data_IF_675504428338
#
_entry.id   IF_675504428338
#
_cell.length_a   1.000
_cell.length_b   1.000
_cell.length_c   1.000
_cell.angle_alpha   90.00
_cell.angle_beta   90.00
_cell.angle_gamma   90.00
#
_symmetry.space_group_name_H-M   'P 1'
#
loop_
_entity.id
_entity.type
_entity.pdbx_description
1 polymer ?
#
# COMPACT_ATOMS: atom_id res chain seq x y z
N UNK A 1 10.76 -5.64 16.78
CA UNK A 1 10.27 -4.09 16.73
C UNK A 1 11.07 -3.28 16.67
N UNK A 2 11.34 -3.13 15.74
CA UNK A 2 12.50 -1.78 14.97
C UNK A 2 11.38 -0.63 15.28
N UNK A 3 10.99 0.21 16.40
CA UNK A 3 10.30 1.65 16.06
C UNK A 3 11.03 2.65 15.71
N UNK A 4 10.23 2.90 14.47
CA UNK A 4 10.99 4.06 13.77
C UNK A 4 11.70 5.10 14.97
N UNK A 5 12.70 5.50 14.49
CA UNK A 5 13.78 6.41 15.31
C UNK A 5 13.09 7.82 15.46
N UNK A 6 13.07 8.35 16.64
CA UNK A 6 12.26 9.31 16.82
C UNK A 6 12.26 10.78 16.03
N UNK A 7 13.76 10.40 15.55
CA UNK A 7 14.20 11.53 14.33
C UNK A 7 12.92 11.83 13.10
N UNK A 8 13.10 10.47 12.51
CA UNK A 8 12.19 10.36 11.69
C UNK A 8 10.72 10.35 12.13
N UNK A 9 9.96 10.18 13.13
CA UNK A 9 8.79 10.51 13.52
C UNK A 9 8.41 12.24 13.59
N UNK A 10 9.72 12.71 13.82
CA UNK A 10 9.66 14.03 14.17
C UNK A 10 9.53 14.46 12.73
N UNK A 11 10.24 14.74 11.98
CA UNK A 11 10.27 14.63 10.37
C UNK A 11 9.02 14.15 9.49
N UNK A 12 8.57 13.12 10.11
CA UNK A 12 7.36 12.96 9.34
C UNK A 12 6.27 14.31 9.88
N UNK A 13 5.93 14.27 11.01
CA UNK A 13 5.44 14.76 11.39
C UNK A 13 5.13 16.55 10.96
N UNK A 14 6.67 17.23 10.85
CA UNK A 14 7.01 18.51 10.43
C UNK A 14 6.17 18.25 8.66
N UNK A 15 6.85 17.64 7.75
CA UNK A 15 6.54 17.43 6.94
C UNK A 15 5.01 17.08 6.52
N UNK A 16 4.16 16.10 7.48
CA UNK A 16 2.94 16.24 6.76
C UNK A 16 1.56 17.58 7.12
N UNK A 17 2.34 17.65 8.19
CA UNK A 17 1.27 18.90 8.81
C UNK A 17 1.41 20.30 7.53
N UNK A 18 2.48 20.23 7.35
CA UNK A 18 2.74 20.89 5.87
C UNK A 18 2.27 20.84 4.69
N UNK A 19 2.07 19.93 4.74
CA UNK A 19 1.94 19.01 3.32
C UNK A 19 -0.14 18.97 3.55
N UNK A 20 -0.97 18.80 4.90
CA UNK A 20 -2.17 18.57 4.78
C UNK A 20 -2.40 19.39 5.92
N UNK A 21 -2.33 20.55 6.28
CA UNK A 21 -2.46 21.51 7.24
C UNK A 21 -4.23 21.33 8.03
N UNK A 22 -4.51 20.88 6.96
CA UNK A 22 -6.29 20.49 7.74
C UNK A 22 -6.34 19.11 8.59
N UNK A 23 -5.71 18.03 9.13
CA UNK A 23 -5.47 17.24 9.53
C UNK A 23 -5.12 17.38 10.76
N UNK A 24 -6.03 17.02 11.62
CA UNK A 24 -6.05 17.01 13.39
C UNK A 24 -4.85 16.00 13.84
N UNK A 25 -4.59 16.16 15.08
CA UNK A 25 -3.58 15.14 15.66
C UNK A 25 -3.61 13.71 15.32
N UNK A 26 -4.98 13.30 15.32
CA UNK A 26 -5.11 12.00 15.97
C UNK A 26 -4.68 11.49 14.02
N UNK A 27 -5.64 12.13 13.32
CA UNK A 27 -5.43 11.69 11.54
C UNK A 27 -3.75 11.80 11.28
N UNK A 28 -3.32 12.58 12.19
CA UNK A 28 -1.38 12.95 12.20
C UNK A 28 -1.19 10.99 12.36
N UNK A 29 -1.79 11.10 13.39
CA UNK A 29 -1.32 9.61 14.35
C UNK A 29 -1.43 8.76 13.65
N UNK A 30 -2.53 8.21 12.91
CA UNK A 30 -3.07 7.26 12.26
C UNK A 30 -2.24 7.42 10.81
N UNK A 31 -2.19 8.31 10.08
CA UNK A 31 -1.22 8.52 9.19
C UNK A 31 0.40 7.79 9.17
N UNK A 32 0.93 8.38 10.10
CA UNK A 32 2.55 7.99 10.89
C UNK A 32 2.50 6.44 10.98
N UNK A 33 1.13 5.66 11.64
CA UNK A 33 1.19 4.39 11.87
C UNK A 33 1.29 3.72 10.12
N UNK A 34 0.48 4.31 9.44
CA UNK A 34 0.80 3.55 8.09
C UNK A 34 1.85 3.73 7.38
N UNK A 35 2.34 4.98 7.24
CA UNK A 35 3.72 5.52 7.06
C UNK A 35 4.81 4.39 7.24
N UNK A 36 4.68 4.53 8.63
CA UNK A 36 5.54 2.95 8.85
C UNK A 36 5.29 1.78 8.85
N UNK A 37 4.26 1.36 8.41
CA UNK A 37 3.73 0.10 8.10
C UNK A 37 4.43 -0.12 6.84
N UNK A 38 4.13 1.06 5.86
CA UNK A 38 4.87 1.00 4.57
C UNK A 38 6.14 0.72 4.33
N UNK A 39 6.93 1.79 5.56
CA UNK A 39 8.39 1.14 5.48
C UNK A 39 9.10 -0.13 5.65
N UNK A 40 8.12 -0.44 7.00
CA UNK A 40 8.41 -2.26 7.47
C UNK A 40 8.37 -3.06 6.93
N UNK A 41 7.31 -2.66 6.01
CA UNK A 41 6.97 -4.00 4.87
C UNK A 41 7.29 -3.79 3.40
N UNK A 42 8.33 -2.48 2.87
CA UNK A 42 8.64 -2.35 2.06
C UNK A 42 9.37 -3.93 1.09
N UNK A 43 8.58 -4.47 0.22
CA UNK A 43 9.74 -6.01 -0.67
C UNK A 43 11.10 -6.23 -0.91
N UNK A 44 11.46 -4.79 -1.06
CA UNK A 44 13.22 -4.73 -1.20
C UNK A 44 13.59 -4.29 0.42
N UNK A 45 14.73 -5.18 0.65
CA UNK A 45 15.39 -4.48 2.00
C UNK A 45 16.18 -3.42 1.41
N UNK A 46 16.56 -3.24 0.27
CA UNK A 46 17.73 -2.75 -0.15
C UNK A 46 17.24 -1.21 -0.08
N UNK A 47 15.73 -0.97 -0.34
CA UNK A 47 15.12 -0.25 -0.86
C UNK A 47 14.46 0.33 0.36
N UNK A 48 14.45 -0.05 1.92
CA UNK A 48 14.64 0.19 2.87
C UNK A 48 15.44 0.69 3.46
N UNK A 49 16.47 0.37 3.27
CA UNK A 49 17.98 0.95 3.84
C UNK A 49 17.96 2.78 3.10
N UNK A 50 17.27 2.51 1.93
CA UNK A 50 18.03 3.75 1.22
C UNK A 50 16.71 5.20 1.41
N UNK A 51 15.59 4.27 1.81
CA UNK A 51 14.20 5.34 2.27
C UNK A 51 14.85 5.67 3.59
N UNK A 52 15.03 4.68 4.51
CA UNK A 52 15.88 4.72 6.07
C UNK A 52 16.44 6.12 5.55
N UNK A 53 17.84 5.68 5.31
CA UNK A 53 18.85 6.88 5.06
C UNK A 53 18.25 7.65 4.21
N UNK A 54 17.61 7.97 3.48
CA UNK A 54 17.35 9.56 2.85
C UNK A 54 16.10 10.23 3.57
N UNK A 55 15.23 9.41 4.60
CA UNK A 55 14.25 10.28 5.75
C UNK A 55 15.10 10.64 6.60
N UNK A 56 16.36 9.91 7.06
CA UNK A 56 17.20 10.40 8.65
C UNK A 56 18.17 11.71 7.29
N UNK A 57 18.74 11.37 6.05
CA UNK A 57 19.54 12.89 6.15
C UNK A 57 18.17 14.31 5.28
N UNK A 58 16.79 13.77 5.39
CA UNK A 58 15.99 14.65 5.01
C UNK A 58 15.55 15.33 6.14
N UNK A 59 15.63 14.30 7.57
CA UNK A 59 15.51 14.75 8.96
C UNK A 59 16.35 15.77 9.35
N UNK A 60 17.41 15.39 9.34
CA UNK A 60 19.08 16.39 9.24
C UNK A 60 18.87 17.75 8.79
N UNK A 61 18.64 18.30 7.04
CA UNK A 61 18.56 19.00 6.53
C UNK A 61 17.16 20.02 6.86
N UNK A 62 16.47 19.22 6.69
CA UNK A 62 14.86 20.42 7.79
C UNK A 62 15.24 20.67 8.67
N UNK A 63 16.00 20.36 9.85
CA UNK A 63 16.43 20.74 11.12
C UNK A 63 17.15 21.67 11.43
N UNK A 64 18.10 21.57 10.56
CA UNK A 64 19.28 22.33 11.10
C UNK A 64 19.66 23.57 10.20
N UNK A 65 19.38 23.72 9.03
CA UNK A 65 20.26 24.27 8.09
C UNK A 65 19.53 25.11 6.77
N UNK A 66 18.64 24.90 6.43
CA UNK A 66 17.70 25.44 4.81
C UNK A 66 16.61 25.66 4.74
N UNK A 67 15.48 25.03 5.45
CA UNK A 67 14.01 24.79 4.78
C UNK A 67 13.42 25.06 6.34
N UNK A 68 12.42 26.56 6.35
CA UNK A 68 11.53 26.77 7.04
C UNK A 68 10.46 25.84 6.79
N UNK A 69 9.96 25.17 8.31
CA UNK A 69 8.45 24.11 7.94
C UNK A 69 7.41 24.83 7.03
N UNK A 70 7.14 25.76 6.63
CA UNK A 70 6.21 26.58 5.91
C UNK A 70 6.76 26.56 4.37
N UNK A 71 7.94 26.29 4.41
CA UNK A 71 8.85 25.79 2.94
C UNK A 71 8.92 24.37 1.97
N UNK A 72 8.65 23.94 3.26
CA UNK A 72 8.51 21.89 2.76
C UNK A 72 7.79 21.81 1.66
N UNK A 73 6.13 22.24 1.13
CA UNK A 73 5.36 21.78 0.12
C UNK A 73 6.17 22.54 -1.28
N UNK A 74 6.71 23.73 -1.12
CA UNK A 74 7.68 24.35 -2.37
C UNK A 74 8.92 23.48 -2.40
N UNK A 75 9.68 23.41 -1.50
CA UNK A 75 10.66 22.55 -1.73
C UNK A 75 10.57 20.71 -2.60
N UNK A 76 9.43 20.57 -1.88
CA UNK A 76 8.77 19.02 -2.63
C UNK A 76 8.71 19.02 -3.88
N UNK A 77 8.03 20.47 -4.30
CA UNK A 77 7.55 20.71 -5.81
C UNK A 77 9.07 20.83 -6.42
N UNK A 78 9.97 21.64 -5.90
CA UNK A 78 11.11 21.89 -6.63
C UNK A 78 11.59 20.85 -7.25
N UNK A 79 12.05 19.66 -6.09
CA UNK A 79 12.54 18.07 -5.94
C UNK A 79 11.67 17.83 -7.16
N UNK A 80 10.36 17.51 -7.79
CA UNK A 80 9.38 17.17 -8.64
C UNK A 80 9.79 17.51 -10.24
N UNK A 81 10.43 18.60 -9.93
CA UNK A 81 10.59 19.83 -11.49
C UNK A 81 11.86 19.20 -11.58
N UNK A 82 12.64 19.07 -10.89
CA UNK A 82 14.56 19.09 -10.79
C UNK A 82 14.68 18.54 -12.50
N UNK A 83 15.16 19.13 -13.15
CA UNK A 83 16.07 18.45 -14.02
C UNK A 83 16.92 16.97 -13.84
N UNK A 84 17.42 17.06 -12.46
CA UNK A 84 18.03 15.67 -12.11
C UNK A 84 17.31 14.43 -11.58
N UNK A 85 17.36 13.70 -12.15
CA UNK A 85 15.92 12.49 -12.86
C UNK A 85 15.88 11.75 -11.13
N UNK A 86 17.28 12.06 -10.13
CA UNK A 86 17.46 11.65 -8.48
C UNK A 86 16.82 12.30 -8.03
N UNK A 87 16.41 13.36 -8.19
CA UNK A 87 15.98 14.94 -7.13
C UNK A 87 14.19 14.57 -7.51
N UNK A 88 13.97 14.40 -9.12
CA UNK A 88 12.86 14.31 -8.78
C UNK A 88 11.64 12.99 -8.53
N UNK A 89 12.22 11.86 -8.57
CA UNK A 89 12.13 10.48 -8.12
C UNK A 89 12.14 10.51 -6.47
N UNK A 90 13.18 11.20 -6.06
CA UNK A 90 13.17 11.73 -4.32
C UNK A 90 11.77 12.11 -4.09
N UNK A 91 11.07 13.37 -4.39
CA UNK A 91 10.58 14.63 -4.87
C UNK A 91 8.97 13.78 -4.87
N UNK A 92 8.72 12.67 -6.15
CA UNK A 92 7.90 11.94 -6.41
C UNK A 92 7.29 10.63 -5.45
N UNK A 93 8.57 10.12 -4.84
CA UNK A 93 8.47 9.26 -4.00
C UNK A 93 7.66 9.63 -2.57
N UNK A 94 8.25 10.66 -1.94
CA UNK A 94 8.00 11.29 -1.11
C UNK A 94 6.46 11.76 -0.83
N UNK A 95 5.89 12.37 -2.10
CA UNK A 95 4.62 12.52 -2.12
C UNK A 95 3.84 11.49 -2.29
N UNK A 96 3.90 10.12 -2.95
CA UNK A 96 3.54 9.37 -2.73
C UNK A 96 3.39 8.49 -1.93
N UNK A 97 4.29 8.38 -0.78
CA UNK A 97 4.70 8.16 0.40
C UNK A 97 3.60 8.64 1.30
N UNK A 98 3.50 9.62 1.40
CA UNK A 98 2.60 10.70 2.44
C UNK A 98 1.69 10.87 1.92
N UNK A 99 1.03 10.84 0.78
CA UNK A 99 -0.40 10.70 -0.15
C UNK A 99 -1.43 9.28 0.42
N UNK A 100 -0.16 7.65 0.21
CA UNK A 100 -0.59 6.82 0.16
C UNK A 100 -1.06 6.68 2.09
N UNK A 101 -0.14 7.38 3.14
CA UNK A 101 -0.11 7.64 4.46
C UNK A 101 -1.54 8.33 4.42
N UNK A 102 -2.45 9.18 3.72
CA UNK A 102 -3.44 9.37 4.04
C UNK A 102 -4.89 9.36 3.47
N UNK A 103 -4.60 8.01 2.54
CA UNK A 103 -5.24 7.59 1.97
C UNK A 103 -5.91 5.84 2.22
N UNK A 104 -5.03 5.41 3.06
CA UNK A 104 -4.47 4.11 4.09
C UNK A 104 -4.77 4.36 5.43
N UNK A 105 -5.22 3.64 6.15
CA UNK A 105 -5.39 3.15 7.80
C UNK A 105 -5.20 1.58 8.04
N UNK A 106 -4.14 1.51 8.90
CA UNK A 106 -4.00 -0.21 9.75
C UNK A 106 -5.98 -0.42 10.07
N UNK A 107 -6.44 0.82 10.45
CA UNK A 107 -8.09 0.61 10.94
C UNK A 107 -8.94 0.50 10.12
N UNK A 108 -8.20 0.72 8.48
CA UNK A 108 -9.29 0.50 7.66
C UNK A 108 -9.82 1.46 6.80
N UNK A 109 -9.54 2.75 7.58
CA UNK A 109 -10.34 4.15 7.35
C UNK A 109 -8.96 4.85 7.00
N UNK A 110 -8.57 5.41 5.80
CA UNK A 110 -7.71 6.57 5.65
C UNK A 110 -8.39 8.08 5.79
N UNK A 111 -7.73 8.54 6.31
CA UNK A 111 -8.25 9.74 7.18
C UNK A 111 -8.88 10.81 5.85
N UNK A 112 -8.04 11.00 4.95
CA UNK A 112 -8.63 11.78 3.11
C UNK A 112 -9.93 11.48 3.13
N UNK A 113 -10.93 10.31 3.22
CA UNK A 113 -12.04 10.06 2.73
C UNK A 113 -13.11 10.70 3.32
N UNK A 114 -12.76 11.52 4.23
CA UNK A 114 -13.48 12.15 5.30
C UNK A 114 -13.69 13.58 4.72
N UNK A 115 -12.66 14.19 3.78
CA UNK A 115 -12.19 15.23 3.33
C UNK A 115 -13.22 15.25 1.56
N UNK A 116 -12.90 13.88 1.44
CA UNK A 116 -13.26 14.03 0.00
C UNK A 116 -15.05 13.40 0.19
N UNK A 117 -15.58 13.33 0.84
CA UNK A 117 -16.53 13.02 1.46
C UNK A 117 -16.64 11.04 0.43
N UNK A 118 -16.25 10.91 0.70
CA UNK A 118 -15.87 9.10 0.13
C UNK A 118 -16.54 8.13 0.63
N UNK A 119 -17.69 7.39 0.03
CA UNK A 119 -18.28 6.36 1.01
C UNK A 119 -17.37 5.36 1.06
N UNK A 120 -16.70 5.19 3.04
CA UNK A 120 -16.03 4.10 3.36
C UNK A 120 -17.06 3.04 3.81
N UNK A 121 -17.00 1.33 3.38
CA UNK A 121 -17.80 0.46 3.77
C UNK A 121 -17.05 -0.45 4.61
N UNK A 122 -17.91 -0.48 5.58
CA UNK A 122 -17.34 -0.41 7.44
C UNK A 122 -17.44 -2.65 7.21
N UNK A 123 -17.97 -3.14 6.17
CA UNK A 123 -18.87 -4.34 6.63
C UNK A 123 -17.80 -4.88 5.31
N UNK A 124 -17.08 -5.42 5.90
CA UNK A 124 -16.06 -6.02 5.27
C UNK A 124 -15.42 -7.31 5.84
N UNK A 125 -16.11 -8.72 5.07
CA UNK A 125 -15.81 -10.02 5.47
C UNK A 125 -15.28 -10.81 4.81
N UNK A 126 -13.94 -11.68 4.82
CA UNK A 126 -13.15 -12.57 4.39
C UNK A 126 -14.15 -13.69 4.49
N UNK A 127 -14.79 -14.88 3.82
CA UNK A 127 -15.61 -15.78 4.52
C UNK A 127 -14.83 -16.71 4.15
N UNK A 128 -14.50 -17.59 5.48
CA UNK A 128 -13.64 -18.77 5.40
C UNK A 128 -15.01 -19.51 5.48
N UNK A 129 -15.17 -20.75 3.87
CA UNK A 129 -15.36 -21.60 3.93
C UNK A 129 -14.45 -23.41 4.32
N UNK A 130 -14.88 -23.71 5.08
CA UNK A 130 -14.90 -25.08 5.35
C UNK A 130 -15.00 -26.14 4.06
N UNK A 131 -14.12 -26.42 3.29
CA UNK A 131 -14.27 -27.03 1.76
C UNK A 131 -13.27 -28.39 2.11
N UNK A 132 -14.63 -29.51 2.31
CA UNK A 132 -13.99 -30.74 2.50
C UNK A 132 -13.02 -30.52 1.08
N UNK A 133 -11.84 -31.28 1.61
CA UNK A 133 -10.80 -31.36 0.04
C UNK A 133 -11.09 -33.39 -0.36
N UNK A 134 -11.81 -32.91 -1.36
CA UNK A 134 -11.73 -34.80 -2.18
C UNK A 134 -10.04 -35.47 -1.63
N UNK A 135 -10.64 -36.67 -1.61
CA UNK A 135 -9.09 -37.49 -2.07
C UNK A 135 -8.68 -37.67 -2.71
N UNK A 136 -8.92 -37.46 -4.17
CA UNK A 136 -8.33 -37.64 -5.28
C UNK A 136 -8.99 -36.21 -6.08
N UNK A 137 -8.20 -35.53 -7.33
CA UNK A 137 -8.55 -34.78 -8.18
C UNK A 137 -8.34 -35.42 -9.73
N UNK A 138 -8.90 -35.52 -10.59
CA UNK A 138 -8.43 -35.59 -11.97
C UNK A 138 -7.30 -34.55 -12.60
N UNK A 139 -7.83 -33.63 -12.57
CA UNK A 139 -6.88 -31.77 -13.04
C UNK A 139 -7.09 -31.19 -11.75
N UNK A 140 -6.10 -30.61 -11.48
CA UNK A 140 -5.98 -29.35 -10.84
C UNK A 140 -5.58 -27.89 -11.13
N UNK A 141 -6.24 -27.10 -11.32
CA UNK A 141 -6.33 -25.95 -11.97
C UNK A 141 -5.59 -25.13 -11.05
N UNK A 142 -4.73 -24.35 -10.97
CA UNK A 142 -4.00 -23.37 -9.79
C UNK A 142 -3.69 -21.95 -10.71
N UNK A 143 -5.04 -21.15 -9.26
CA UNK A 143 -5.16 -20.27 -9.80
C UNK A 143 -7.09 -20.13 -10.55
N UNK A 144 -7.78 -18.78 -9.95
CA UNK A 144 -9.27 -19.41 -10.31
C UNK A 144 -8.96 -17.51 -11.49
N UNK A 145 -7.99 -16.88 -11.93
CA UNK A 145 -8.16 -16.54 -12.46
C UNK A 145 -8.73 -16.53 -13.53
N UNK A 146 -9.01 -15.40 -14.64
CA UNK A 146 -9.63 -15.44 -16.40
C UNK A 146 -9.27 -16.72 -17.11
N UNK A 147 -8.44 -16.95 -17.04
CA UNK A 147 -7.76 -18.61 -17.73
C UNK A 147 -8.16 -19.54 -17.14
N UNK A 148 -7.84 -19.72 -15.76
CA UNK A 148 -8.25 -20.65 -14.36
C UNK A 148 -9.71 -21.31 -14.60
N UNK A 149 -10.28 -19.60 -14.58
CA UNK A 149 -11.95 -19.94 -14.62
C UNK A 149 -12.44 -20.63 -15.86
N UNK A 150 -11.84 -20.23 -16.98
CA UNK A 150 -12.63 -20.81 -18.29
C UNK A 150 -12.14 -22.17 -18.61
N UNK A 151 -10.79 -22.60 -18.24
CA UNK A 151 -10.23 -24.34 -18.16
C UNK A 151 -11.15 -24.91 -16.97
N UNK A 152 -11.39 -24.47 -15.89
CA UNK A 152 -12.17 -25.29 -15.53
C UNK A 152 -13.09 -25.55 -15.42
N UNK A 153 -14.47 -24.34 -16.60
CA UNK A 153 -15.15 -24.57 -16.59
C UNK A 153 -15.33 -25.40 -17.96
N UNK A 154 -14.61 -25.58 -18.80
CA UNK A 154 -13.97 -26.27 -20.29
C UNK A 154 -14.41 -28.26 -19.29
N UNK A 155 -13.93 -28.02 -19.19
CA UNK A 155 -12.67 -29.38 -18.47
C UNK A 155 -14.07 -29.75 -17.16
N UNK A 156 -14.32 -29.00 -16.61
CA UNK A 156 -15.34 -29.97 -15.61
C UNK A 156 -16.77 -30.94 -15.91
N UNK A 157 -17.01 -30.52 -17.49
CA UNK A 157 -17.96 -31.76 -17.88
C UNK A 157 -17.67 -33.33 -18.20
N UNK A 158 -15.90 -33.38 -18.08
CA UNK A 158 -15.42 -34.57 -18.14
C UNK A 158 -14.42 -34.91 -17.07
N UNK A 159 -13.91 -34.03 -16.29
CA UNK A 159 -12.83 -34.30 -15.16
C UNK A 159 -13.45 -33.67 -14.27
N UNK A 160 -13.09 -34.62 -12.91
CA UNK A 160 -13.54 -33.89 -11.52
C UNK A 160 -11.83 -32.95 -11.19
N UNK A 161 -12.61 -31.73 -11.17
CA UNK A 161 -11.45 -30.21 -10.78
C UNK A 161 -11.21 -29.91 -9.59
N UNK A 162 -10.17 -29.72 -9.61
CA UNK A 162 -9.97 -28.98 -7.90
C UNK A 162 -8.89 -27.81 -8.58
N UNK A 163 -9.87 -26.42 -7.91
CA UNK A 163 -9.19 -25.25 -8.14
C UNK A 163 -8.60 -24.75 -7.07
N UNK A 164 -7.35 -24.35 -6.93
CA UNK A 164 -6.25 -24.31 -5.84
C UNK A 164 -6.06 -22.90 -6.28
N UNK A 165 -6.74 -21.94 -5.43
CA UNK A 165 -6.69 -20.53 -5.31
C UNK A 165 -5.66 -19.90 -3.87
N UNK A 166 -4.41 -19.14 -4.45
CA UNK A 166 -3.69 -18.56 -3.29
C UNK A 166 -4.66 -17.23 -2.52
N UNK A 167 -5.11 -16.93 -2.77
CA UNK A 167 -6.15 -15.58 -2.68
C UNK A 167 -7.65 -15.92 -1.68
N UNK A 168 -8.31 -15.34 -0.71
CA UNK A 168 -9.60 -15.47 0.01
C UNK A 168 -10.88 -15.24 -1.15
N UNK A 169 -11.83 -15.60 -0.43
CA UNK A 169 -12.76 -15.37 -1.19
C UNK A 169 -13.41 -14.02 -0.20
N UNK A 170 -13.74 -12.73 -0.79
CA UNK A 170 -14.73 -12.03 0.06
C UNK A 170 -15.70 -11.26 -0.45
N UNK A 171 -16.88 -11.36 0.23
CA UNK A 171 -17.98 -10.90 0.04
C UNK A 171 -18.46 -9.29 0.22
N UNK A 172 -18.09 -8.25 -0.78
CA UNK A 172 -18.02 -6.94 -0.22
C UNK A 172 -16.87 -6.66 0.13
N UNK A 173 -16.05 -7.37 0.46
CA UNK A 173 -14.43 -6.66 1.62
C UNK A 173 -13.80 -5.95 0.08
N UNK A 174 -13.80 -5.77 -1.14
CA UNK A 174 -13.39 -5.15 -1.74
C UNK A 174 -13.47 -3.53 -2.05
N UNK A 175 -14.98 -3.43 -1.44
CA UNK A 175 -15.24 -1.87 -1.68
C UNK A 175 -14.41 -1.05 -0.41
N UNK A 176 -13.67 -1.69 0.35
CA UNK A 176 -13.19 -0.98 1.58
C UNK A 176 -11.55 -1.26 0.86
N UNK A 177 -11.19 -0.02 0.27
CA UNK A 177 -10.09 0.05 -0.26
C UNK A 177 -8.55 -0.34 0.56
N UNK A 178 -8.37 -0.25 2.00
CA UNK A 178 -7.85 -0.32 2.32
C UNK A 178 -7.32 -1.54 3.20
N UNK A 179 -8.46 -2.29 3.16
CA UNK A 179 -8.67 -4.08 3.32
C UNK A 179 -8.57 -4.57 2.30
N UNK A 180 -9.23 -4.14 0.98
CA UNK A 180 -8.67 -4.78 -0.39
C UNK A 180 -7.72 -4.90 -0.66
N UNK A 181 -7.09 -3.96 -0.62
CA UNK A 181 -5.22 -3.80 -0.91
C UNK A 181 -4.94 -4.89 0.32
N UNK A 182 -4.69 -4.99 1.55
CA UNK A 182 -4.03 -5.90 2.69
C UNK A 182 -4.92 -7.20 2.18
N UNK A 183 -5.60 -7.96 1.67
CA UNK A 183 -6.17 -8.99 1.33
C UNK A 183 -5.90 -9.43 0.05
N UNK A 184 -6.75 -8.72 -0.86
CA UNK A 184 -6.32 -9.17 -2.47
C UNK A 184 -5.85 -8.67 -3.14
N UNK A 185 -4.42 -8.16 -3.01
CA UNK A 185 -3.13 -7.60 -3.99
C UNK A 185 -1.94 -8.58 -2.87
N UNK A 186 -1.25 -8.87 -4.07
CA UNK A 186 0.30 -8.84 -3.51
C UNK A 186 0.89 -8.11 -3.05
N UNK A 187 1.95 -8.65 -1.58
CA UNK A 187 2.23 -7.08 -1.37
C UNK A 187 1.60 -5.93 -1.01
N UNK A 188 0.38 -5.99 0.07
CA UNK A 188 -0.36 -5.17 0.33
C UNK A 188 -0.57 -3.93 -1.11
N UNK A 189 -0.93 -4.12 -2.22
CA UNK A 189 -0.91 -3.53 -3.22
C UNK A 189 0.69 -2.35 -3.50
N UNK A 190 1.88 -2.84 -2.96
CA UNK A 190 3.16 -1.69 -3.21
C UNK A 190 3.86 -2.59 -4.07
N UNK A 191 3.70 -3.32 -4.77
CA UNK A 191 4.82 -3.93 -5.70
C UNK A 191 4.79 -2.99 -6.80
N UNK A 192 6.40 -3.28 -7.30
CA UNK A 192 6.53 -2.45 -8.01
C UNK A 192 7.98 -2.47 -8.89
N UNK A 193 8.00 -2.17 -10.33
CA UNK A 193 8.91 -2.36 -10.84
C UNK A 193 10.45 -1.91 -10.42
N UNK A 194 11.84 -2.37 -10.69
CA UNK A 194 13.38 -2.07 -10.52
C UNK A 194 13.54 -0.43 -11.03
N UNK A 195 13.15 0.52 -10.29
CA UNK A 195 13.11 1.92 -10.61
C UNK A 195 12.15 2.34 -10.72
N UNK A 196 10.71 1.85 -9.80
CA UNK A 196 9.53 3.35 -9.95
C UNK A 196 8.86 3.33 -10.79
N UNK A 197 9.19 2.69 -12.03
CA UNK A 197 8.68 3.35 -13.32
C UNK A 197 7.29 3.29 -13.44
N UNK A 198 6.71 1.63 -12.47
CA UNK A 198 5.46 0.86 -13.07
C UNK A 198 5.61 0.21 -12.04
N UNK A 199 3.75 0.92 -10.95
CA UNK A 199 3.26 -0.13 -9.75
C UNK A 199 2.61 -1.23 -10.62
N UNK A 200 2.70 -2.14 -10.04
CA UNK A 200 2.44 -3.59 -10.04
C UNK A 200 1.01 -3.76 -9.33
N UNK A 201 -0.40 -4.02 -9.76
CA UNK A 201 -1.07 -4.33 -9.08
C UNK A 201 -1.47 -5.98 -9.32
N UNK A 202 -0.68 -6.73 -9.02
CA UNK A 202 -1.37 -8.31 -8.59
C UNK A 202 -2.18 -8.39 -7.56
N UNK A 203 -3.53 -9.12 -8.47
CA UNK A 203 -4.58 -9.51 -7.27
C UNK A 203 -4.32 -11.09 -6.70
N UNK A 204 -5.04 -10.94 -5.62
CA UNK A 204 -4.75 -12.51 -5.66
C UNK A 204 -6.26 -12.72 -4.31
N UNK A 205 -7.25 -13.46 -5.44
CA UNK A 205 -8.58 -13.82 -4.86
C UNK A 205 -9.34 -14.58 -5.67
N UNK A 206 -10.46 -15.04 -5.60
CA UNK A 206 -11.45 -15.73 -6.49
C UNK A 206 -11.92 -14.89 -7.30
N UNK A 207 -11.12 -15.50 -9.10
CA UNK A 207 -11.48 -14.43 -9.89
C UNK A 207 -10.36 -13.94 -10.33
N UNK A 208 -9.45 -14.13 -9.55
CA UNK A 208 -8.41 -13.09 -10.02
C UNK A 208 -7.42 -12.06 -9.16
#
# INVERSE_FOLDING_TARGET
NVSMDKRISKSFKAVFTNLYPNFNEDEVKKSEKYFNFIIENFPDRSEIIQLRVFFYLFSFGIRKIFIKDSKIPEFIKNLQSSNLSLLRKLGSGITALFGLSTARSLDGEGSVYKYLDYPVYKNTKIIKKDVSIPKSIEVAVIGSGSGGGVAANLLNEKYEIGIFEKGSYGNGAINNETFGYHNFYDTNGIQQTRGYKVLLLAGKGIGG
#
